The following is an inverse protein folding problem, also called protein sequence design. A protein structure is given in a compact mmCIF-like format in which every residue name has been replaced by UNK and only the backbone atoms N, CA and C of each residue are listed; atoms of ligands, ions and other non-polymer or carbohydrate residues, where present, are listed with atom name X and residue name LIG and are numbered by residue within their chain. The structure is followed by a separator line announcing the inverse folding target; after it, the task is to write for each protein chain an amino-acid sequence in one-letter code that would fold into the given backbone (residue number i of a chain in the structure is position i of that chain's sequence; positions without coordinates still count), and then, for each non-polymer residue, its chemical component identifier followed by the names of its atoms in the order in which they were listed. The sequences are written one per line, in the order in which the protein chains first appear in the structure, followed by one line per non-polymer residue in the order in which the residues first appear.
data_IF_602518957413
#
_entry.id   IF_602518957413
#
_cell.length_a   1.000
_cell.length_b   1.000
_cell.length_c   1.000
_cell.angle_alpha   90.00
_cell.angle_beta   90.00
_cell.angle_gamma   90.00
#
_symmetry.space_group_name_H-M   'P 1'
#
loop_
_entity.id
_entity.type
_entity.pdbx_description
1 polymer ?
#
# COMPACT_ATOMS: atom_id res chain seq x y z
N UNK A 1 -13.74 14.87 -23.45
CA UNK A 1 -13.20 13.73 -23.82
C UNK A 1 -13.49 12.28 -22.83
N UNK A 2 -12.78 10.88 -23.31
CA UNK A 2 -13.24 9.75 -22.58
C UNK A 2 -12.07 9.59 -21.94
N UNK A 3 -11.80 9.15 -20.88
CA UNK A 3 -10.50 8.84 -20.20
C UNK A 3 -10.96 7.19 -19.57
N UNK A 4 -9.71 6.23 -20.06
CA UNK A 4 -9.63 5.16 -19.08
C UNK A 4 -8.27 4.67 -18.67
N UNK A 5 -8.21 4.53 -17.02
CA UNK A 5 -7.00 4.86 -16.18
C UNK A 5 -6.88 3.19 -15.46
N UNK A 6 -5.91 2.71 -16.30
CA UNK A 6 -5.19 1.62 -15.47
C UNK A 6 -3.96 1.42 -14.01
N UNK A 7 -4.23 0.64 -13.31
CA UNK A 7 -2.95 1.05 -12.30
C UNK A 7 -2.53 0.18 -11.78
N UNK A 8 -1.12 -0.26 -12.01
CA UNK A 8 -0.53 -1.01 -11.09
C UNK A 8 0.45 -0.71 -10.09
N UNK A 9 0.41 -1.08 -9.38
CA UNK A 9 1.48 -1.20 -7.83
C UNK A 9 0.59 -1.29 -6.54
N UNK A 10 1.01 -0.43 -5.61
CA UNK A 10 0.91 0.02 -4.47
C UNK A 10 -0.53 0.88 -4.17
N UNK A 11 -0.91 0.99 -2.75
CA UNK A 11 -1.90 2.00 -2.21
C UNK A 11 -1.44 3.36 -2.81
N UNK A 12 -0.45 3.95 -2.70
CA UNK A 12 0.09 5.54 -3.16
C UNK A 12 -0.41 5.34 -4.59
N UNK A 13 0.00 4.45 -5.75
CA UNK A 13 -0.71 4.37 -7.32
C UNK A 13 -1.99 4.58 -6.90
N UNK A 14 -2.49 3.66 -6.24
CA UNK A 14 -4.27 3.72 -6.32
C UNK A 14 -4.49 5.16 -6.24
N UNK A 15 -4.29 5.74 -4.75
CA UNK A 15 -4.89 7.28 -4.41
C UNK A 15 -4.46 8.08 -5.25
N UNK A 16 -2.94 7.97 -6.03
CA UNK A 16 -2.33 8.72 -7.31
C UNK A 16 -3.81 8.98 -8.39
N UNK A 17 -4.34 7.32 -8.72
CA UNK A 17 -4.97 7.41 -10.04
C UNK A 17 -6.51 7.53 -9.54
N UNK A 18 -6.92 7.74 -8.05
CA UNK A 18 -8.65 8.09 -7.64
C UNK A 18 -8.34 10.12 -7.50
N UNK A 19 -7.11 10.40 -7.38
CA UNK A 19 -7.13 12.06 -7.39
C UNK A 19 -6.70 12.15 -9.40
N UNK A 20 -6.63 11.66 -10.06
CA UNK A 20 -6.20 11.67 -11.36
C UNK A 20 -7.68 11.92 -11.67
N UNK A 21 -8.33 10.82 -11.70
CA UNK A 21 -10.16 10.12 -11.95
C UNK A 21 -10.86 12.07 -11.53
N UNK A 22 -10.85 12.15 -10.03
CA UNK A 22 -11.15 13.43 -9.62
C UNK A 22 -10.91 14.38 -10.29
N UNK A 23 -9.85 14.67 -10.56
CA UNK A 23 -9.70 16.23 -11.25
C UNK A 23 -10.15 16.12 -12.81
N UNK A 24 -9.46 14.85 -13.79
CA UNK A 24 -10.49 14.71 -14.80
C UNK A 24 -12.22 14.48 -14.93
N UNK A 25 -12.75 14.23 -13.84
CA UNK A 25 -14.16 14.54 -13.88
C UNK A 25 -14.37 15.79 -13.47
N UNK A 26 -13.94 16.44 -12.38
CA UNK A 26 -14.09 17.95 -12.01
C UNK A 26 -13.67 19.15 -13.51
N UNK A 27 -12.85 18.55 -14.39
CA UNK A 27 -12.49 19.35 -15.50
C UNK A 27 -13.38 18.83 -16.66
N UNK A 28 -14.39 18.37 -16.79
CA UNK A 28 -15.62 18.29 -17.30
C UNK A 28 -15.18 16.43 -17.94
N UNK A 29 -14.25 15.69 -18.12
CA UNK A 29 -14.37 14.81 -18.86
C UNK A 29 -14.70 13.60 -18.16
N UNK A 30 -15.09 12.52 -19.12
CA UNK A 30 -15.62 11.08 -18.73
C UNK A 30 -14.89 10.00 -18.39
N UNK A 31 -15.08 9.23 -17.35
CA UNK A 31 -14.32 8.21 -17.30
C UNK A 31 -14.77 6.89 -17.59
N UNK A 32 -14.26 5.73 -18.14
CA UNK A 32 -14.73 4.88 -18.51
C UNK A 32 -13.95 3.73 -18.30
N UNK A 33 -14.45 2.62 -18.17
CA UNK A 33 -13.69 0.99 -17.70
C UNK A 33 -12.40 0.65 -19.05
N UNK A 34 -11.71 0.44 -18.49
CA UNK A 34 -10.43 0.11 -19.39
C UNK A 34 -10.28 -0.94 -20.33
N UNK A 35 -11.23 -2.01 -20.58
CA UNK A 35 -11.62 -2.45 -22.00
C UNK A 35 -12.43 -1.89 -22.62
N UNK A 36 -13.26 -0.61 -22.15
CA UNK A 36 -13.75 0.32 -23.13
C UNK A 36 -12.69 1.11 -23.96
N UNK A 37 -13.94 1.76 -24.96
CA UNK A 37 -13.25 2.43 -25.68
C UNK A 37 -12.81 4.18 -25.78
N UNK A 38 -12.04 4.84 -25.61
CA UNK A 38 -11.52 5.97 -24.79
C UNK A 38 -10.73 6.31 -25.56
N UNK A 39 -10.54 7.59 -26.18
CA UNK A 39 -9.39 8.61 -26.66
C UNK A 39 -8.51 8.43 -25.55
N UNK A 40 -8.26 8.98 -24.52
CA UNK A 40 -7.17 8.59 -23.46
C UNK A 40 -6.69 7.11 -22.70
N UNK A 41 -5.83 6.57 -22.71
CA UNK A 41 -5.18 5.95 -21.80
C UNK A 41 -4.36 5.95 -20.78
N UNK A 42 -3.89 6.32 -19.73
CA UNK A 42 -3.33 6.58 -18.50
C UNK A 42 -3.08 5.33 -18.30
N UNK A 43 -1.68 5.11 -18.12
CA UNK A 43 -1.27 3.39 -17.19
C UNK A 43 -0.44 4.04 -16.11
N UNK A 44 -0.71 3.70 -15.01
CA UNK A 44 0.04 3.97 -13.41
C UNK A 44 0.89 2.92 -13.32
N UNK A 45 2.37 3.13 -13.45
CA UNK A 45 2.95 1.85 -13.72
C UNK A 45 3.72 1.76 -12.28
N UNK A 46 4.12 0.16 -11.65
CA UNK A 46 4.85 -0.08 -10.61
C UNK A 46 6.05 -0.30 -10.66
N UNK A 47 7.12 -0.44 -10.10
CA UNK A 47 8.33 -0.76 -10.29
C UNK A 47 8.57 -1.50 -9.03
N UNK A 48 8.30 -1.94 -8.07
CA UNK A 48 8.47 -2.75 -6.49
C UNK A 48 9.37 -3.70 -7.03
N UNK A 49 8.75 -4.95 -7.62
CA UNK A 49 9.18 -6.13 -8.61
C UNK A 49 9.90 -5.89 -10.16
N UNK A 50 10.60 -6.64 -10.22
CA UNK A 50 10.88 -7.21 -12.11
C UNK A 50 9.53 -7.86 -12.66
N UNK A 51 8.68 -8.49 -11.38
CA UNK A 51 7.93 -9.06 -12.42
C UNK A 51 6.41 -7.75 -12.42
N UNK A 52 5.97 -6.72 -11.84
CA UNK A 52 5.74 -5.53 -12.07
C UNK A 52 6.18 -4.90 -13.41
N UNK A 53 7.20 -4.53 -13.33
CA UNK A 53 7.87 -3.95 -14.89
C UNK A 53 7.22 -5.03 -15.89
N UNK A 54 7.46 -6.20 -16.00
CA UNK A 54 7.48 -6.73 -17.15
C UNK A 54 5.58 -6.72 -17.13
N UNK A 55 4.69 -7.12 -15.84
CA UNK A 55 3.12 -6.61 -16.11
C UNK A 55 2.87 -5.06 -16.54
N UNK A 56 3.97 -4.27 -16.74
CA UNK A 56 3.61 -3.06 -17.29
C UNK A 56 3.40 -2.78 -18.45
N UNK A 57 5.38 -3.57 -19.26
CA UNK A 57 5.55 -3.39 -20.22
C UNK A 57 3.91 -4.11 -20.91
N UNK A 58 3.80 -5.65 -20.39
CA UNK A 58 2.54 -6.45 -21.19
C UNK A 58 1.26 -5.56 -21.62
N UNK A 59 0.73 -4.84 -20.57
CA UNK A 59 -0.44 -3.88 -20.56
C UNK A 59 -0.34 -3.00 -21.00
N UNK A 60 0.94 -2.29 -21.46
CA UNK A 60 1.56 -1.13 -22.26
C UNK A 60 1.30 -1.42 -23.77
N UNK A 61 1.61 -2.56 -24.11
CA UNK A 61 2.11 -3.09 -24.93
C UNK A 61 0.34 -3.83 -25.49
N UNK A 62 -0.38 -4.41 -24.78
CA UNK A 62 -1.93 -4.59 -24.96
C UNK A 62 -2.48 -3.40 -25.50
N UNK A 63 -2.30 -2.66 -24.50
CA UNK A 63 -3.34 -1.43 -24.98
C UNK A 63 -2.97 -0.73 -26.21
N UNK A 64 -1.80 -0.31 -26.37
CA UNK A 64 -1.37 -0.22 -27.91
C UNK A 64 -1.97 -1.33 -28.96
N UNK A 65 -1.42 -2.28 -28.77
CA UNK A 65 -2.40 -3.02 -30.05
C UNK A 65 -3.99 -2.82 -30.06
N UNK A 66 -4.25 -2.72 -28.88
CA UNK A 66 -5.53 -3.14 -29.02
C UNK A 66 -7.11 -1.60 -29.20
N UNK A 67 -5.68 -0.24 -29.01
CA UNK A 67 -5.90 0.87 -28.80
C UNK A 67 -5.71 2.01 -30.06
N UNK A 68 -4.60 1.47 -31.04
CA UNK A 68 -3.66 2.26 -32.07
C UNK A 68 -3.83 3.71 -32.17
N UNK A 69 -5.28 4.26 -32.19
CA UNK A 69 -5.44 5.78 -32.34
C UNK A 69 -6.06 6.18 -31.11
N UNK A 70 -5.76 5.41 -29.98
CA UNK A 70 -5.79 6.22 -28.59
C UNK A 70 -4.24 6.73 -28.38
N UNK A 71 -4.84 8.05 -27.40
CA UNK A 71 -3.44 8.05 -27.00
C UNK A 71 -3.20 7.72 -25.83
N UNK A 72 -1.70 6.87 -25.36
CA UNK A 72 -1.18 6.59 -24.43
C UNK A 72 -0.02 7.35 -23.65
N UNK A 73 -0.54 7.77 -22.35
CA UNK A 73 0.23 8.28 -21.60
C UNK A 73 0.59 7.28 -20.36
N UNK A 74 1.80 7.31 -20.06
CA UNK A 74 2.37 6.25 -18.75
C UNK A 74 2.72 6.70 -18.03
N UNK A 75 2.94 6.81 -16.32
CA UNK A 75 3.47 7.07 -15.53
C UNK A 75 3.75 6.35 -14.24
N UNK A 76 4.61 6.86 -13.06
CA UNK A 76 4.15 6.09 -11.86
C UNK A 76 5.54 5.43 -12.15
N UNK A 77 5.68 4.65 -11.18
CA UNK A 77 7.36 4.28 -10.57
C UNK A 77 8.24 3.45 -12.28
N UNK A 78 7.69 2.44 -12.58
CA UNK A 78 8.34 1.87 -13.76
C UNK A 78 8.31 3.39 -14.80
N UNK A 79 8.12 4.32 -15.15
CA UNK A 79 8.31 4.81 -16.05
C UNK A 79 9.25 6.11 -15.10
N UNK A 80 9.16 6.29 -14.20
CA UNK A 80 10.09 6.98 -13.12
C UNK A 80 11.79 6.52 -13.44
N UNK A 81 11.59 5.24 -13.01
CA UNK A 81 12.94 4.53 -12.53
C UNK A 81 13.80 3.86 -14.35
N UNK A 82 12.76 4.01 -15.75
CA UNK A 82 13.01 3.54 -16.70
C UNK A 82 12.66 4.26 -17.77
N UNK A 83 12.41 5.55 -17.97
CA UNK A 83 11.84 6.90 -18.91
C UNK A 83 12.32 6.52 -20.49
N UNK A 84 13.20 5.61 -20.83
CA UNK A 84 13.77 5.76 -22.21
C UNK A 84 13.15 4.18 -22.57
N UNK A 85 13.36 2.86 -21.82
CA UNK A 85 12.66 2.00 -21.65
C UNK A 85 11.11 1.82 -22.07
N UNK A 86 10.19 2.98 -21.19
CA UNK A 86 8.73 3.01 -21.45
C UNK A 86 8.71 4.00 -22.98
N UNK A 87 9.26 4.90 -23.05
CA UNK A 87 9.45 5.54 -24.65
C UNK A 87 9.21 4.52 -25.66
N UNK A 88 10.32 3.97 -25.53
CA UNK A 88 10.61 2.71 -26.21
C UNK A 88 9.85 1.92 -26.87
N UNK A 89 8.36 1.87 -25.95
CA UNK A 89 7.20 1.42 -26.05
C UNK A 89 6.15 1.85 -27.06
N UNK A 90 6.43 2.81 -27.93
CA UNK A 90 5.60 4.09 -28.64
C UNK A 90 4.85 4.37 -28.00
N UNK A 91 4.67 4.90 -26.51
CA UNK A 91 4.09 6.09 -26.26
C UNK A 91 3.77 7.16 -26.74
N UNK A 92 2.56 7.44 -26.01
CA UNK A 92 2.82 9.66 -26.75
C UNK A 92 3.40 10.24 -25.90
N UNK A 93 2.84 9.63 -23.94
CA UNK A 93 3.84 10.70 -23.35
C UNK A 93 4.11 9.80 -22.12
N UNK A 94 5.23 10.19 -21.47
CA UNK A 94 6.12 9.46 -20.52
C UNK A 94 6.11 10.70 -19.55
N UNK A 95 5.61 10.09 -18.04
CA UNK A 95 5.60 11.13 -17.06
C UNK A 95 6.41 10.11 -15.88
N UNK A 96 6.82 10.32 -14.95
CA UNK A 96 7.41 9.88 -13.36
C UNK A 96 6.66 10.03 -12.72
N UNK A 97 6.41 10.08 -11.03
CA UNK A 97 5.87 10.02 -9.76
C UNK A 97 5.59 11.40 -9.25
N UNK A 98 6.27 12.02 -9.63
CA UNK A 98 5.65 13.75 -9.63
C UNK A 98 5.19 14.69 -10.09
N UNK A 99 4.38 15.83 -10.16
CA UNK A 99 3.47 16.42 -10.37
C UNK A 99 2.13 15.90 -11.62
N UNK A 100 1.53 15.36 -10.69
CA UNK A 100 0.18 14.73 -11.25
C UNK A 100 -0.45 15.87 -12.01
N UNK A 101 -0.69 16.89 -11.62
CA UNK A 101 -1.48 17.84 -12.20
C UNK A 101 -0.81 18.54 -13.43
N UNK A 102 0.66 18.95 -13.75
CA UNK A 102 1.20 19.00 -14.77
C UNK A 102 0.90 17.71 -16.14
N UNK A 103 1.26 16.79 -15.28
CA UNK A 103 0.84 15.65 -16.40
C UNK A 103 -0.35 15.58 -16.36
N UNK A 104 -1.36 15.91 -16.20
CA UNK A 104 -2.78 15.66 -16.51
C UNK A 104 -3.29 17.31 -17.67
N UNK A 105 -1.96 17.92 -17.74
CA UNK A 105 -2.42 19.16 -18.42
C UNK A 105 -1.53 18.81 -19.75
N UNK A 106 -0.38 17.95 -19.68
CA UNK A 106 0.28 17.45 -20.79
C UNK A 106 -0.72 16.51 -21.57
N UNK A 107 -1.26 15.37 -20.71
CA UNK A 107 -2.17 14.85 -21.93
C UNK A 107 -3.26 15.51 -22.19
N UNK A 108 -3.62 16.11 -21.89
CA UNK A 108 -4.87 17.22 -22.38
C UNK A 108 -4.16 17.91 -23.99
N UNK A 109 -3.21 18.41 -23.76
CA UNK A 109 -2.50 19.26 -24.64
C UNK A 109 -2.65 18.08 -25.76
N UNK A 110 -1.81 16.46 -25.36
CA UNK A 110 -1.34 15.82 -26.43
C UNK A 110 -2.37 15.51 -27.03
N UNK A 111 -3.49 15.31 -26.41
CA UNK A 111 -5.20 14.78 -26.85
C UNK A 111 -5.57 15.63 -27.98
N UNK A 112 -5.53 16.88 -27.86
CA UNK A 112 -5.62 17.85 -28.65
C UNK A 112 -4.83 18.16 -29.92
N UNK A 113 -3.93 17.69 -29.57
CA UNK A 113 -2.53 17.79 -31.26
C UNK A 113 -1.49 16.53 -30.65
N UNK A 114 -2.25 15.74 -31.44
CA UNK A 114 -1.44 14.63 -31.94
C UNK A 114 -0.09 14.77 -32.46
N UNK A 115 -0.10 15.37 -33.11
CA UNK A 115 1.35 16.25 -34.11
C UNK A 115 2.16 15.97 -33.39
N UNK A 116 2.36 16.30 -31.97
CA UNK A 116 3.19 16.50 -31.29
C UNK A 116 4.13 15.14 -30.90
N UNK A 117 5.37 15.37 -31.14
CA UNK A 117 6.01 13.60 -31.01
C UNK A 117 5.97 12.86 -29.36
N UNK A 118 5.86 11.81 -29.49
CA UNK A 118 6.54 11.42 -27.81
C UNK A 118 7.63 12.48 -26.63
N UNK A 119 6.47 12.09 -25.83
CA UNK A 119 7.07 13.51 -24.54
C UNK A 119 7.89 12.96 -23.62
N UNK A 120 8.82 13.19 -23.04
CA UNK A 120 9.38 12.28 -21.88
C UNK A 120 9.89 13.55 -20.27
N UNK A 121 8.57 13.53 -19.46
CA UNK A 121 8.82 14.43 -18.77
C UNK A 121 8.74 13.67 -17.33
N UNK A 122 10.34 13.11 -16.68
CA UNK A 122 10.39 12.86 -15.87
C UNK A 122 12.06 13.60 -15.19
N UNK A 123 11.29 13.93 -14.02
CA UNK A 123 12.38 14.51 -12.87
C UNK A 123 13.44 14.29 -11.92
N UNK A 124 14.36 14.90 -11.66
CA UNK A 124 14.79 13.62 -10.72
C UNK A 124 14.36 13.61 -9.55
N UNK A 125 14.09 12.44 -8.87
CA UNK A 125 12.99 12.28 -8.05
C UNK A 125 13.91 12.43 -6.45
N UNK A 126 15.00 12.22 -6.49
CA UNK A 126 15.67 12.76 -5.29
C UNK A 126 16.30 14.31 -5.04
N UNK A 127 15.50 15.12 -5.66
CA UNK A 127 15.77 16.71 -5.41
C UNK A 127 14.21 17.38 -5.58
N UNK A 128 12.97 16.38 -5.14
CA UNK A 128 12.15 16.94 -4.52
C UNK A 128 12.06 17.31 -3.10
N UNK A 129 11.06 18.35 -2.85
CA UNK A 129 11.13 18.92 -1.41
C UNK A 129 9.61 18.92 -0.76
N UNK A 130 9.13 19.42 -2.18
CA UNK A 130 7.44 19.79 -1.81
C UNK A 130 6.91 18.35 -1.58
N UNK A 131 5.61 18.33 -0.64
CA UNK A 131 4.93 17.46 -0.37
C UNK A 131 3.58 17.71 -1.45
N UNK A 132 3.09 16.59 -2.64
CA UNK A 132 2.10 16.56 -3.68
C UNK A 132 0.30 16.77 -2.97
N UNK A 133 -0.05 17.65 -2.39
CA UNK A 133 -1.47 17.56 -1.96
C UNK A 133 -2.28 17.42 -3.58
N UNK A 134 -2.81 16.17 -3.37
CA UNK A 134 -3.93 15.94 -4.37
C UNK A 134 -5.38 15.71 -3.71
N UNK A 135 -6.66 15.32 -4.49
CA UNK A 135 -7.82 15.00 -3.61
C UNK A 135 -7.95 14.14 -3.34
N UNK A 136 -7.83 13.91 -1.97
CA UNK A 136 -8.35 12.44 -1.65
C UNK A 136 -9.97 11.89 -1.63
N UNK A 137 -10.22 10.73 -1.81
CA UNK A 137 -11.42 10.42 -2.17
C UNK A 137 -12.11 9.87 -3.44
N UNK A 138 -12.97 9.58 -4.27
CA UNK A 138 -13.72 9.89 -5.55
C UNK A 138 -13.59 8.55 -6.16
N UNK A 139 -13.80 7.39 -5.24
CA UNK A 139 -13.80 5.92 -6.21
C UNK A 139 -15.44 5.78 -6.07
N UNK A 140 -16.25 5.12 -6.61
CA UNK A 140 -17.40 5.06 -6.74
C UNK A 140 -17.42 3.51 -6.27
N UNK A 141 -18.17 3.13 -5.64
CA UNK A 141 -18.32 2.09 -4.95
C UNK A 141 -16.98 1.67 -4.34
N UNK A 142 -15.89 2.16 -3.71
CA UNK A 142 -15.61 1.79 -2.56
C UNK A 142 -15.75 2.75 -1.47
N UNK A 143 -16.00 1.70 -0.46
CA UNK A 143 -15.94 1.58 1.42
C UNK A 143 -15.30 2.57 2.23
N UNK A 144 -14.05 2.25 1.46
CA UNK A 144 -12.66 2.90 2.43
C UNK A 144 -12.46 4.13 1.54
N UNK A 145 -11.77 4.93 1.93
CA UNK A 145 -10.84 5.96 1.26
C UNK A 145 -9.47 5.79 1.90
N UNK A 146 -8.40 6.16 0.55
CA UNK A 146 -7.37 5.97 0.86
C UNK A 146 -6.87 7.66 1.15
N UNK A 147 -5.82 8.04 2.39
CA UNK A 147 -5.49 9.14 2.25
C UNK A 147 -4.06 9.38 2.30
N UNK A 148 -3.28 9.37 1.29
CA UNK A 148 -1.87 10.02 1.43
C UNK A 148 -0.83 11.01 1.97
N UNK A 149 -0.65 10.60 3.18
CA UNK A 149 0.03 11.74 4.06
C UNK A 149 1.49 12.16 4.25
N UNK A 150 2.11 10.96 3.51
CA UNK A 150 3.56 10.89 3.16
C UNK A 150 3.79 10.29 1.90
N UNK A 151 5.09 10.75 1.00
CA UNK A 151 5.90 10.18 0.00
C UNK A 151 7.27 10.02 0.13
N UNK A 152 7.97 9.15 -0.54
CA UNK A 152 9.50 9.11 -0.45
C UNK A 152 9.69 7.83 0.87
N UNK A 153 10.70 7.60 0.45
CA UNK A 153 11.58 7.58 1.42
C UNK A 153 13.42 7.11 1.14
N UNK A 154 14.14 7.63 3.28
CA UNK A 154 15.46 7.90 3.36
C UNK A 154 16.03 6.10 3.61
N UNK A 155 15.19 5.50 3.68
CA UNK A 155 15.77 3.54 4.22
C UNK A 155 16.89 3.19 3.35
N UNK A 156 16.95 3.67 1.81
CA UNK A 156 17.66 2.97 0.85
C UNK A 156 18.22 1.24 1.43
N UNK A 157 16.91 0.62 1.63
CA UNK A 157 17.35 -1.36 1.49
C UNK A 157 17.92 -1.58 0.46
N UNK A 158 18.62 -2.11 0.67
CA UNK A 158 19.78 -2.86 -0.72
C UNK A 158 19.23 -3.48 -1.74
N UNK A 159 17.24 -3.91 -1.53
CA UNK A 159 16.72 -4.36 -2.39
C UNK A 159 15.82 -3.27 -2.93
N UNK A 160 15.93 -2.06 -2.40
CA UNK A 160 14.72 -1.09 -3.26
C UNK A 160 14.99 -0.19 -4.41
N UNK A 161 13.74 -0.07 -4.74
CA UNK A 161 14.16 1.15 -5.74
C UNK A 161 13.43 2.36 -5.28
N UNK A 162 12.82 2.35 -4.13
CA UNK A 162 11.49 3.47 -4.12
C UNK A 162 12.41 4.74 -4.10
N UNK A 163 13.48 5.04 -3.13
CA UNK A 163 14.14 6.10 -2.69
C UNK A 163 14.29 7.06 -4.21
N UNK A 164 15.16 5.95 -4.96
CA UNK A 164 15.54 6.55 -6.67
C UNK A 164 14.14 6.71 -7.07
N UNK A 165 12.86 6.29 -7.05
CA UNK A 165 11.94 6.85 -7.93
C UNK A 165 11.00 8.06 -7.10
N UNK A 166 10.74 7.74 -6.30
CA UNK A 166 9.73 8.70 -5.10
C UNK A 166 10.77 9.60 -4.36
N UNK A 167 11.95 9.85 -4.54
CA UNK A 167 12.99 10.83 -3.42
C UNK A 167 13.03 10.72 -2.14
N UNK A 168 12.98 12.00 -1.86
CA UNK A 168 13.36 11.98 -0.16
C UNK A 168 11.49 12.18 1.02
N UNK A 169 11.67 11.83 2.24
CA UNK A 169 10.40 11.95 2.90
C UNK A 169 10.02 13.41 2.38
N UNK A 170 8.44 13.36 2.21
CA UNK A 170 7.46 14.41 2.26
C UNK A 170 6.75 14.53 2.51
N UNK A 171 6.21 15.13 3.90
CA UNK A 171 4.93 15.04 4.53
C UNK A 171 3.76 15.84 4.27
N UNK A 172 2.46 15.60 4.40
CA UNK A 172 1.97 16.38 4.29
C UNK A 172 1.31 17.01 5.48
N UNK A 173 0.94 18.29 5.74
CA UNK A 173 0.91 19.34 6.59
C UNK A 173 -0.35 18.31 7.64
N UNK A 174 -0.64 18.39 9.38
CA UNK A 174 -1.76 18.10 9.70
C UNK A 174 -2.60 18.43 9.51
N UNK A 175 -3.24 20.31 8.92
CA UNK A 175 -4.21 20.78 8.43
C UNK A 175 -4.71 20.45 7.40
N UNK A 176 -3.68 19.91 6.51
CA UNK A 176 -4.32 19.53 4.88
C UNK A 176 -4.45 18.21 5.00
N UNK A 177 -4.48 17.50 5.92
CA UNK A 177 -4.42 15.85 6.50
C UNK A 177 -5.77 16.14 7.20
N UNK A 178 -5.93 16.69 8.36
CA UNK A 178 -7.16 16.68 8.84
C UNK A 178 -8.56 17.08 7.69
N UNK A 179 -8.04 18.35 7.29
CA UNK A 179 -9.31 18.94 5.93
C UNK A 179 -9.97 17.77 4.96
N UNK A 180 -8.47 17.13 4.55
CA UNK A 180 -9.11 16.09 3.74
C UNK A 180 -10.12 14.99 4.66
N UNK A 181 -9.88 14.75 5.64
CA UNK A 181 -10.10 13.82 6.32
C UNK A 181 -11.85 13.88 6.64
N UNK A 182 -12.17 15.27 6.86
CA UNK A 182 -13.26 15.51 7.40
C UNK A 182 -13.71 15.57 5.57
N UNK A 183 -13.48 16.25 4.83
CA UNK A 183 -14.06 16.28 3.40
C UNK A 183 -14.50 14.67 3.08
N UNK A 184 -13.64 13.15 3.38
CA UNK A 184 -14.15 12.21 3.30
C UNK A 184 -15.42 11.44 4.41
N UNK A 185 -15.13 12.26 5.56
CA UNK A 185 -16.31 11.94 6.04
C UNK A 185 -17.51 12.34 5.71
N UNK A 186 -17.55 13.73 5.36
CA UNK A 186 -19.07 14.27 4.50
C UNK A 186 -19.46 13.93 3.27
N UNK A 187 -18.54 13.11 2.59
CA UNK A 187 -18.76 12.28 1.41
C UNK A 187 -19.30 10.89 1.96
N UNK A 188 -19.85 10.51 3.30
CA UNK A 188 -20.15 9.16 3.41
C UNK A 188 -18.96 8.18 3.46
N UNK A 189 -17.79 7.86 3.84
CA UNK A 189 -16.52 7.32 4.15
C UNK A 189 -17.05 6.03 5.77
N UNK A 190 -16.82 5.57 5.89
CA UNK A 190 -16.90 4.95 7.22
C UNK A 190 -15.46 4.99 7.42
N UNK A 191 -13.93 4.23 6.85
CA UNK A 191 -13.13 3.93 7.02
C UNK A 191 -11.83 4.97 6.00
N UNK A 192 -11.03 5.40 6.55
CA UNK A 192 -9.60 6.03 6.31
C UNK A 192 -8.82 5.18 6.31
N UNK A 193 -7.54 4.89 5.04
CA UNK A 193 -6.55 4.20 5.35
C UNK A 193 -5.69 5.50 5.23
N UNK A 194 -4.33 5.48 6.04
CA UNK A 194 -3.35 6.12 5.65
C UNK A 194 -2.45 5.81 5.42
N UNK A 195 -2.23 6.30 4.23
CA UNK A 195 -1.10 6.03 3.13
C UNK A 195 0.22 6.49 2.68
N UNK A 196 1.18 6.39 2.40
CA UNK A 196 2.46 6.75 1.99
C UNK A 196 3.49 5.62 1.68
N UNK A 197 4.57 5.86 1.25
CA UNK A 197 5.70 4.84 0.72
C UNK A 197 6.60 4.43 2.48
N UNK A 198 6.45 5.00 3.34
CA UNK A 198 6.60 4.79 4.70
C UNK A 198 6.40 5.93 5.26
N UNK A 199 5.41 5.59 6.04
CA UNK A 199 4.52 6.36 6.99
C UNK A 199 4.78 6.64 8.08
N UNK A 200 6.20 5.88 8.71
CA UNK A 200 6.50 5.96 10.26
C UNK A 200 7.83 7.40 9.98
N UNK A 201 7.81 7.67 9.00
CA UNK A 201 8.77 9.00 8.46
C UNK A 201 7.99 10.14 8.67
N UNK A 202 7.22 9.69 8.08
CA UNK A 202 5.95 11.40 8.11
C UNK A 202 6.54 12.01 9.52
N UNK A 203 6.48 13.66 9.15
CA UNK A 203 7.28 14.31 9.84
C UNK A 203 8.42 14.94 10.10
N UNK A 204 9.11 13.96 9.47
CA UNK A 204 10.79 14.09 9.68
C UNK A 204 11.78 15.16 8.98
N UNK A 205 10.68 15.65 8.24
CA UNK A 205 10.72 17.05 6.96
C UNK A 205 9.62 18.64 7.59
N UNK A 206 9.00 18.15 8.27
CA UNK A 206 8.46 19.34 9.10
C UNK A 206 8.77 20.17 9.96
N UNK A 207 8.70 21.25 10.25
CA UNK A 207 9.64 22.38 11.23
C UNK A 207 8.83 21.38 12.54
N UNK A 208 9.58 21.59 13.69
CA UNK A 208 8.98 21.39 15.19
C UNK A 208 9.33 19.65 15.25
N UNK A 209 9.38 19.19 16.34
CA UNK A 209 9.18 18.00 17.08
C UNK A 209 7.97 16.82 16.38
N UNK A 210 7.32 16.98 15.54
CA UNK A 210 6.30 15.83 14.94
C UNK A 210 6.57 15.05 14.76
N UNK A 211 5.75 14.11 15.01
CA UNK A 211 5.96 12.75 14.50
C UNK A 211 4.13 12.32 14.19
N UNK A 212 4.06 10.99 13.60
CA UNK A 212 3.47 10.19 13.34
C UNK A 212 2.05 10.11 14.24
N UNK A 213 2.28 9.79 15.69
CA UNK A 213 1.46 10.11 16.19
C UNK A 213 0.61 11.07 16.63
N UNK A 214 1.19 12.49 16.50
CA UNK A 214 0.60 13.22 16.38
C UNK A 214 -0.28 13.92 15.30
N UNK A 215 -0.16 13.36 14.44
CA UNK A 215 -0.81 13.60 12.82
C UNK A 215 -1.85 12.36 13.68
N UNK A 216 -1.62 11.37 14.26
CA UNK A 216 -2.95 10.53 14.08
C UNK A 216 -3.79 10.84 15.62
N UNK A 217 -3.53 11.55 16.13
CA UNK A 217 -4.61 12.02 17.50
C UNK A 217 -5.29 13.09 16.74
N UNK A 218 -4.70 14.09 15.53
CA UNK A 218 -5.11 15.48 14.99
C UNK A 218 -6.57 14.76 14.01
N UNK A 219 -5.95 13.44 13.36
CA UNK A 219 -6.85 12.83 13.04
C UNK A 219 -8.29 12.20 13.28
N UNK A 220 -7.71 11.58 14.24
CA UNK A 220 -9.07 10.56 15.46
C UNK A 220 -9.79 11.80 15.82
N UNK A 221 -9.22 12.80 16.75
CA UNK A 221 -10.26 13.78 17.03
C UNK A 221 -11.17 14.58 16.07
N UNK A 222 -10.38 14.77 14.81
CA UNK A 222 -11.07 15.86 14.30
C UNK A 222 -12.26 15.04 13.34
N UNK A 223 -12.17 13.32 13.30
CA UNK A 223 -13.29 12.48 12.35
C UNK A 223 -13.83 11.63 13.19
N UNK A 224 -13.84 11.32 14.47
CA UNK A 224 -14.23 10.46 15.90
C UNK A 224 -15.54 9.32 14.99
N UNK A 225 -16.24 9.39 14.28
CA UNK A 225 -17.28 8.51 13.36
C UNK A 225 -16.26 7.96 12.29
N UNK A 226 -15.13 8.56 11.56
CA UNK A 226 -14.54 7.85 10.95
C UNK A 226 -13.49 6.73 11.19
N UNK A 227 -13.19 5.21 10.98
CA UNK A 227 -12.43 4.70 11.64
C UNK A 227 -11.52 5.15 10.70
N UNK A 228 -9.89 4.87 11.56
CA UNK A 228 -8.30 5.25 10.80
C UNK A 228 -7.63 4.49 10.66
N UNK A 229 -7.22 3.65 9.91
CA UNK A 229 -6.39 2.57 9.68
C UNK A 229 -4.86 3.34 9.04
N UNK A 230 -3.65 2.29 9.60
CA UNK A 230 -2.07 2.90 9.60
C UNK A 230 -2.24 1.87 7.91
N UNK A 231 -1.08 2.24 7.10
CA UNK A 231 -0.27 1.56 6.06
C UNK A 231 0.57 1.19 7.00
N UNK A 232 2.07 0.92 6.44
CA UNK A 232 2.83 -0.33 7.06
C UNK A 232 3.75 0.79 7.56
N UNK A 233 4.26 0.12 8.75
CA UNK A 233 5.26 0.84 10.03
C UNK A 233 6.19 0.17 9.77
N UNK A 234 6.91 1.01 10.28
CA UNK A 234 8.49 0.35 10.59
C UNK A 234 8.58 -0.01 12.07
N UNK A 235 9.11 -1.45 12.57
CA UNK A 235 9.10 -1.80 13.77
C UNK A 235 9.00 -0.40 14.86
N UNK A 236 10.61 0.33 14.83
CA UNK A 236 10.87 1.55 16.04
C UNK A 236 9.98 2.29 16.00
N UNK A 237 8.93 2.62 15.40
CA UNK A 237 8.11 3.79 15.37
C UNK A 237 7.16 3.11 16.41
N UNK A 238 7.11 1.43 16.70
CA UNK A 238 6.56 1.04 17.87
C UNK A 238 6.93 1.43 19.00
N UNK A 239 6.87 2.59 19.73
CA UNK A 239 7.80 2.79 21.16
C UNK A 239 6.29 2.93 22.17
N UNK A 240 6.96 2.96 23.80
CA UNK A 240 5.74 2.59 24.70
C UNK A 240 5.12 4.14 24.44
N UNK A 241 5.53 5.27 24.07
CA UNK A 241 4.76 6.89 23.69
C UNK A 241 4.00 6.59 23.10
N UNK A 242 4.37 5.92 21.79
CA UNK A 242 3.42 5.56 20.37
C UNK A 242 2.40 4.83 21.09
N UNK A 243 2.77 3.25 21.47
CA UNK A 243 1.65 2.81 21.88
C UNK A 243 0.48 3.23 23.12
N UNK A 244 1.14 3.82 23.99
CA UNK A 244 0.00 4.32 24.78
C UNK A 244 -1.13 5.67 24.72
N UNK A 245 -0.28 6.13 23.77
CA UNK A 245 -1.12 7.71 23.37
C UNK A 245 -2.12 6.76 22.13
N UNK A 246 -1.64 5.73 20.96
CA UNK A 246 -2.38 5.78 19.60
C UNK A 246 -3.76 4.53 20.53
N UNK A 247 -2.96 3.44 21.54
CA UNK A 247 -4.38 3.09 22.42
C UNK A 247 -5.26 3.51 23.45
N UNK A 248 -5.39 5.56 23.28
CA UNK A 248 -6.17 6.05 23.74
C UNK A 248 -7.15 6.72 22.77
N UNK A 249 -7.14 6.09 21.39
CA UNK A 249 -8.00 6.41 20.03
C UNK A 249 -9.14 5.40 19.92
N UNK A 250 -10.39 5.52 20.24
CA UNK A 250 -10.97 4.67 20.15
C UNK A 250 -11.46 4.43 18.52
N UNK A 251 -10.96 5.71 17.58
CA UNK A 251 -11.50 4.96 16.55
C UNK A 251 -10.63 4.81 15.89
N UNK A 252 -8.92 4.41 16.27
CA UNK A 252 -7.71 3.83 15.70
C UNK A 252 -7.87 2.22 15.47
N UNK A 253 -7.94 1.96 14.18
CA UNK A 253 -8.12 0.20 13.98
C UNK A 253 -6.98 -0.13 14.69
N UNK A 254 -7.05 -1.33 15.46
CA UNK A 254 -5.90 -2.22 15.82
C UNK A 254 -5.39 -3.16 14.99
N UNK A 255 -4.62 -2.95 14.07
CA UNK A 255 -4.22 -3.22 13.17
C UNK A 255 -2.95 -2.73 12.78
N UNK A 256 -2.12 -3.36 12.66
CA UNK A 256 -0.62 -2.28 12.56
C UNK A 256 0.42 -3.68 11.70
N UNK A 257 0.41 -3.39 10.56
CA UNK A 257 1.66 -3.87 9.45
C UNK A 257 2.74 -3.42 9.55
N UNK A 258 3.71 -4.21 10.42
CA UNK A 258 5.00 -3.97 10.75
C UNK A 258 6.19 -5.08 9.65
N UNK A 259 6.81 -3.76 8.71
CA UNK A 259 7.69 -4.18 7.94
C UNK A 259 8.61 -5.52 8.28
N UNK A 260 8.88 -6.64 8.72
CA UNK A 260 9.50 -7.41 9.12
C UNK A 260 10.55 -7.96 8.28
N UNK A 261 10.55 -7.92 6.72
CA UNK A 261 11.31 -8.58 5.43
C UNK A 261 12.65 -9.97 5.92
N UNK A 262 12.99 -10.22 7.39
CA UNK A 262 13.84 -11.41 7.75
C UNK A 262 13.76 -11.35 9.38
N UNK A 263 13.67 -12.39 9.95
CA UNK A 263 13.57 -12.53 11.54
C UNK A 263 15.46 -12.98 11.60
N UNK A 264 16.50 -12.70 10.76
CA UNK A 264 17.82 -13.31 10.82
C UNK A 264 18.35 -11.76 10.71
N UNK A 265 19.06 -11.14 11.66
CA UNK A 265 20.32 -9.93 11.88
C UNK A 265 20.76 -10.11 10.65
N UNK A 266 21.62 -11.21 10.54
CA UNK A 266 22.69 -10.98 9.61
C UNK A 266 22.12 -10.77 8.19
N UNK A 267 20.73 -11.16 7.76
CA UNK A 267 19.58 -11.00 6.62
C UNK A 267 19.79 -9.35 6.41
N UNK A 268 18.90 -9.40 7.97
CA UNK A 268 18.23 -7.70 7.95
C UNK A 268 19.70 -6.60 8.31
N UNK A 269 20.93 -6.53 8.29
CA UNK A 269 21.81 -6.12 8.44
C UNK A 269 22.28 -5.92 6.36
N UNK A 270 22.59 -7.17 5.82
CA UNK A 270 22.40 -7.08 4.53
C UNK A 270 21.84 -6.51 3.77
N UNK A 271 20.15 -6.71 4.05
CA UNK A 271 19.07 -5.37 3.21
C UNK A 271 18.94 -4.19 3.86
N UNK A 272 20.14 -3.68 4.47
CA UNK A 272 20.43 -2.44 5.37
C UNK A 272 19.27 -2.35 6.10
N UNK A 273 18.62 -2.96 6.97
CA UNK A 273 17.42 -2.52 7.48
C UNK A 273 18.30 -1.75 8.99
N UNK A 274 17.51 -0.57 9.64
CA UNK A 274 17.79 0.01 10.77
C UNK A 274 17.38 -0.46 12.09
N UNK A 275 16.76 -2.04 12.30
CA UNK A 275 16.29 -2.75 13.52
C UNK A 275 16.82 -4.18 13.37
N UNK A 276 16.72 -4.79 14.87
CA UNK A 276 17.32 -6.15 14.31
C UNK A 276 15.63 -7.16 15.40
N UNK A 277 16.01 -8.62 15.05
CA UNK A 277 14.49 -9.16 15.12
C UNK A 277 13.98 -8.90 16.80
N UNK A 278 15.14 -8.86 17.64
CA UNK A 278 14.52 -8.51 18.88
C UNK A 278 14.08 -7.30 19.06
N UNK A 279 14.38 -6.41 18.37
CA UNK A 279 13.70 -5.30 18.19
C UNK A 279 12.24 -4.94 17.76
N UNK A 280 12.20 -5.88 16.46
CA UNK A 280 11.16 -6.39 16.08
C UNK A 280 10.20 -7.04 16.86
N UNK A 281 10.44 -7.61 18.16
CA UNK A 281 9.95 -8.67 19.28
C UNK A 281 8.83 -7.32 19.76
N UNK A 282 9.77 -6.51 20.48
CA UNK A 282 9.53 -6.05 21.41
C UNK A 282 8.70 -5.07 20.89
N UNK A 283 8.43 -4.63 19.74
CA UNK A 283 7.66 -3.71 18.73
C UNK A 283 5.51 -4.70 19.13
N UNK A 284 6.21 -5.82 18.89
CA UNK A 284 4.66 -6.80 18.91
C UNK A 284 4.31 -7.03 20.23
N UNK A 285 5.41 -7.48 21.59
CA UNK A 285 5.08 -7.14 22.94
C UNK A 285 4.59 -5.67 23.57
N UNK A 286 4.93 -4.85 23.03
CA UNK A 286 4.41 -3.36 23.23
C UNK A 286 2.79 -3.40 22.57
N UNK A 287 2.89 -3.88 21.20
CA UNK A 287 1.23 -3.68 20.58
C UNK A 287 0.51 -4.27 21.76
N UNK A 288 0.58 -5.61 21.90
CA UNK A 288 0.16 -6.86 23.02
C UNK A 288 -0.91 -6.06 24.55
N UNK A 289 0.57 -5.27 25.05
CA UNK A 289 0.56 -4.97 26.03
C UNK A 289 -0.32 -3.85 26.02
N UNK A 290 -0.83 -2.77 24.96
CA UNK A 290 -1.77 -1.70 25.09
C UNK A 290 -2.75 -1.73 24.17
N UNK A 291 -3.08 -2.84 23.12
CA UNK A 291 -4.40 -3.35 22.50
C UNK A 291 -4.56 -4.85 22.88
N UNK A 292 -6.15 -4.90 22.54
CA UNK A 292 -6.33 -6.47 23.30
C UNK A 292 -6.50 -7.02 21.88
N UNK A 293 -6.00 -7.75 21.47
CA UNK A 293 -5.66 -9.19 20.90
C UNK A 293 -5.31 -8.08 18.91
N UNK A 294 -4.31 -7.30 19.08
CA UNK A 294 -4.30 -6.63 17.88
C UNK A 294 -3.97 -7.25 16.46
N UNK A 295 -3.98 -7.23 15.72
CA UNK A 295 -3.73 -7.65 14.31
C UNK A 295 -2.52 -7.24 13.97
N UNK A 296 -1.47 -7.95 14.21
CA UNK A 296 -0.12 -7.83 13.70
C UNK A 296 0.37 -8.41 12.50
N UNK A 297 0.19 -7.57 11.55
CA UNK A 297 0.35 -8.30 10.04
C UNK A 297 2.34 -7.80 9.55
N UNK A 298 2.90 -8.51 8.30
CA UNK A 298 4.18 -8.38 8.12
C UNK A 298 4.18 -8.72 6.32
N UNK A 299 5.41 -8.40 6.18
CA UNK A 299 5.79 -9.00 5.03
C UNK A 299 6.91 -9.84 5.28
N UNK A 300 7.59 -10.74 4.20
CA UNK A 300 8.49 -11.61 4.60
C UNK A 300 9.52 -11.90 3.07
N UNK A 301 10.51 -11.43 3.60
CA UNK A 301 11.16 -11.63 1.49
C UNK A 301 11.90 -12.84 2.05
N UNK A 302 11.74 -14.58 1.38
CA UNK A 302 12.71 -15.27 1.64
C UNK A 302 13.68 -15.54 0.59
N UNK A 303 14.77 -16.40 0.74
CA UNK A 303 15.80 -16.22 -0.15
C UNK A 303 16.86 -15.10 -0.30
N UNK A 304 16.86 -14.11 0.23
CA UNK A 304 17.63 -13.17 0.13
C UNK A 304 19.17 -13.34 -0.38
N UNK A 305 19.81 -12.46 -0.81
CA UNK A 305 21.45 -12.72 -1.13
C UNK A 305 22.09 -13.26 -0.20
N UNK A 306 22.50 -14.16 -0.31
CA UNK A 306 23.31 -15.23 0.54
C UNK A 306 22.68 -15.48 1.76
N UNK A 307 21.60 -15.36 1.80
CA UNK A 307 20.82 -16.48 2.68
C UNK A 307 20.88 -18.04 3.55
N UNK A 308 21.70 -18.28 4.24
CA UNK A 308 21.96 -19.60 4.59
C UNK A 308 20.14 -20.08 5.44
N UNK A 309 21.18 -21.92 5.43
CA UNK A 309 19.78 -22.32 6.11
C UNK A 309 19.58 -21.88 7.48
N UNK A 310 20.96 -21.81 8.36
CA UNK A 310 20.90 -21.10 9.54
C UNK A 310 20.22 -19.79 9.66
N UNK A 311 20.39 -19.05 8.98
CA UNK A 311 19.34 -17.51 9.09
C UNK A 311 18.10 -17.35 8.15
N UNK A 312 17.83 -18.39 7.90
CA UNK A 312 16.30 -19.09 7.41
C UNK A 312 16.02 -19.59 8.93
N UNK A 313 16.35 -20.69 9.46
CA UNK A 313 16.04 -20.90 10.84
C UNK A 313 15.29 -19.85 11.79
N UNK A 314 16.68 -19.31 11.50
CA UNK A 314 16.26 -18.35 12.77
C UNK A 314 14.90 -17.18 12.20
N UNK A 315 15.29 -16.91 11.43
CA UNK A 315 13.74 -16.36 10.54
C UNK A 315 12.43 -16.77 10.73
N UNK A 316 12.79 -18.27 10.82
CA UNK A 316 11.32 -19.41 11.19
C UNK A 316 11.03 -19.04 12.73
N UNK A 317 11.90 -19.15 13.48
CA UNK A 317 11.70 -19.27 14.83
C UNK A 317 11.63 -18.13 15.38
N UNK A 318 11.62 -16.70 14.94
CA UNK A 318 11.19 -15.52 14.88
C UNK A 318 10.12 -15.41 14.84
N UNK A 319 9.22 -15.85 13.66
CA UNK A 319 8.05 -15.41 13.15
C UNK A 319 7.17 -16.66 14.26
N UNK A 320 7.62 -17.57 14.81
CA UNK A 320 6.74 -18.17 15.22
C UNK A 320 6.65 -17.92 16.85
N UNK A 321 7.61 -17.04 17.14
CA UNK A 321 7.85 -16.06 18.41
C UNK A 321 6.83 -14.99 18.08
N UNK A 322 7.04 -14.04 16.96
CA UNK A 322 6.46 -13.17 16.63
C UNK A 322 4.47 -13.53 16.71
N UNK A 323 4.30 -14.30 16.14
CA UNK A 323 2.78 -15.00 16.48
C UNK A 323 1.77 -14.02 15.36
N UNK A 324 1.97 -13.74 14.40
CA UNK A 324 1.41 -13.09 13.18
C UNK A 324 0.05 -13.35 12.97
N UNK A 325 -0.83 -12.24 13.07
CA UNK A 325 -2.21 -12.58 12.41
C UNK A 325 -2.61 -12.83 10.78
N UNK A 326 -1.72 -11.92 9.92
CA UNK A 326 -1.45 -12.87 8.97
C UNK A 326 -0.05 -12.30 8.08
N UNK A 327 0.63 -12.88 7.49
CA UNK A 327 1.89 -12.68 6.34
C UNK A 327 1.59 -12.80 5.31
N UNK A 328 2.41 -11.54 4.08
CA UNK A 328 2.58 -11.76 2.72
C UNK A 328 4.21 -12.40 3.02
N UNK A 329 4.72 -13.33 2.15
CA UNK A 329 5.95 -14.06 1.99
C UNK A 329 6.17 -14.14 0.22
N UNK A 330 7.03 -13.48 0.24
CA UNK A 330 7.50 -13.47 -1.25
C UNK A 330 8.92 -13.59 -1.42
N UNK A 331 9.42 -14.63 -2.78
CA UNK A 331 10.59 -14.75 -3.42
C UNK A 331 11.34 -13.81 -3.29
N UNK A 332 12.93 -13.91 -2.94
CA UNK A 332 13.98 -12.39 -3.33
C UNK A 332 13.40 -11.91 -4.86
N UNK A 333 12.97 -10.83 -5.36
CA UNK A 333 13.40 -10.95 -6.79
C UNK A 333 14.11 -9.60 -7.07
N UNK A 334 15.08 -10.48 -7.53
CA UNK A 334 16.48 -9.94 -8.37
C UNK A 334 16.01 -8.20 -8.94
N UNK A 335 16.25 -7.13 -8.73
CA UNK A 335 15.89 -6.06 -9.25
C UNK A 335 16.97 -5.32 -10.09
N UNK A 336 17.18 -5.15 -11.04
CA UNK A 336 18.06 -3.97 -12.15
C UNK A 336 18.20 -2.93 -10.74
N UNK A 337 19.55 -1.96 -10.90
CA UNK A 337 19.61 -0.80 -10.69
C UNK A 337 19.91 -0.96 -8.73
N UNK A 338 19.34 -1.40 -8.48
CA UNK A 338 19.71 -1.95 -6.63
C UNK A 338 20.92 -2.52 -6.59
N UNK A 339 20.83 -1.87 -4.63
CA UNK A 339 22.74 -2.72 -4.10
C UNK A 339 22.83 -4.40 -4.27
N UNK A 340 21.83 -4.90 -4.07
CA UNK A 340 21.06 -6.56 -3.99
C UNK A 340 21.31 -6.95 -5.21
N UNK A 341 21.16 -6.61 -6.24
CA UNK A 341 21.52 -6.68 -7.67
C UNK A 341 22.61 -7.24 -8.09
N UNK A 342 23.59 -6.45 -7.75
CA UNK A 342 25.02 -6.86 -7.92
C UNK A 342 25.68 -7.62 -6.78
N UNK A 343 25.15 -7.78 -5.92
CA UNK A 343 25.38 -8.59 -4.43
C UNK A 343 25.94 -10.06 -5.04
N UNK A 344 27.34 -10.49 -4.70
CA UNK A 344 27.52 -12.26 -5.07
C UNK A 344 26.03 -13.01 -4.58
N UNK A 345 26.30 -14.10 -4.24
CA UNK A 345 25.68 -15.16 -4.16
C UNK A 345 23.93 -15.38 -3.85
N UNK A 346 23.71 -14.77 -5.48
CA UNK A 346 22.61 -15.23 -5.37
C UNK A 346 21.65 -16.26 -5.70
N UNK A 347 20.93 -16.39 -4.18
CA UNK A 347 19.79 -17.93 -4.37
C UNK A 347 19.18 -18.32 -5.61
N UNK A 348 19.15 -20.22 -6.19
CA UNK A 348 18.64 -20.18 -6.98
C UNK A 348 16.89 -20.44 -6.40
N UNK A 349 16.10 -19.98 -7.24
CA UNK A 349 14.74 -19.71 -7.57
C UNK A 349 14.08 -20.98 -6.54
N UNK A 350 14.09 -22.35 -6.38
CA UNK A 350 14.09 -23.28 -6.11
C UNK A 350 14.08 -23.18 -4.60
N UNK A 351 15.47 -22.86 -4.29
CA UNK A 351 15.15 -22.58 -2.67
C UNK A 351 14.62 -21.15 -2.00
N UNK A 352 14.56 -20.48 -2.97
CA UNK A 352 13.19 -19.38 -2.52
C UNK A 352 12.41 -19.92 -2.67
N UNK A 353 11.20 -20.33 -3.50
CA UNK A 353 10.30 -21.09 -3.27
C UNK A 353 10.22 -22.00 -2.23
N UNK A 354 11.17 -22.80 -2.21
CA UNK A 354 11.18 -24.36 -1.15
C UNK A 354 10.86 -23.26 0.55
N UNK A 355 11.66 -21.95 0.98
CA UNK A 355 11.35 -21.64 1.94
C UNK A 355 10.39 -20.58 2.20
N UNK A 356 9.32 -20.20 0.91
CA UNK A 356 8.15 -19.26 0.97
C UNK A 356 7.00 -20.40 1.48
N UNK A 357 6.98 -21.70 1.12
CA UNK A 357 6.49 -22.59 1.55
C UNK A 357 6.43 -22.94 3.01
N UNK A 358 7.51 -23.02 3.08
CA UNK A 358 7.96 -23.46 4.67
C UNK A 358 7.46 -22.00 5.58
N UNK A 359 7.86 -20.63 5.15
CA UNK A 359 7.43 -20.07 5.86
C UNK A 359 5.59 -19.79 5.89
N UNK A 360 4.93 -20.16 4.93
CA UNK A 360 4.02 -20.02 4.06
C UNK A 360 2.98 -21.51 5.62
N UNK A 361 3.55 -22.32 5.65
CA UNK A 361 2.89 -23.35 6.52
C UNK A 361 3.12 -23.46 7.72
N UNK A 362 4.02 -22.15 8.24
CA UNK A 362 3.77 -21.45 9.76
C UNK A 362 3.08 -20.44 9.63
N UNK A 363 3.03 -19.64 8.21
CA UNK A 363 1.85 -18.20 8.84
C UNK A 363 0.79 -18.69 9.06
N UNK A 364 0.16 -20.04 8.07
CA UNK A 364 -0.98 -20.23 8.03
C UNK A 364 -2.00 -21.03 9.47
N UNK A 365 -1.09 -21.32 9.92
CA UNK A 365 -1.05 -22.21 11.81
C UNK A 365 -1.51 -20.75 12.57
N UNK A 366 -0.58 -19.93 12.19
CA UNK A 366 -0.65 -18.64 13.13
C UNK A 366 -1.99 -17.62 13.00
N UNK A 367 -2.16 -17.81 11.53
CA UNK A 367 -3.44 -16.98 10.81
C UNK A 367 -5.15 -17.76 11.25
N UNK A 368 -4.68 -18.73 11.39
CA UNK A 368 -5.88 -19.75 11.94
C UNK A 368 -5.88 -19.84 13.42
N UNK A 369 -5.16 -20.17 14.63
CA UNK A 369 -4.81 -19.59 16.01
C UNK A 369 -5.88 -18.45 15.98
N UNK A 370 -5.01 -17.05 15.16
CA UNK A 370 -5.72 -15.98 15.22
C UNK A 370 -7.18 -15.67 14.77
N UNK A 371 -7.78 -16.00 13.71
CA UNK A 371 -9.05 -16.47 13.55
C UNK A 371 -9.46 -16.84 14.66
N UNK A 372 -9.28 -18.20 14.96
CA UNK A 372 -10.07 -19.08 15.79
C UNK A 372 -10.94 -18.36 17.07
N UNK A 373 -9.44 -17.02 17.81
CA UNK A 373 -9.76 -16.69 18.76
C UNK A 373 -11.23 -15.29 18.61
N UNK A 374 -10.85 -15.42 17.74
CA UNK A 374 -12.18 -14.61 17.58
C UNK A 374 -13.98 -15.13 17.27
N UNK A 375 -13.97 -15.88 17.59
CA UNK A 375 -15.22 -17.01 17.47
C UNK A 375 -16.20 -16.84 18.75
N UNK A 376 -17.13 -16.55 18.66
CA UNK A 376 -18.15 -15.96 19.80
C UNK A 376 -17.84 -14.79 20.24
N UNK A 377 -16.82 -13.54 19.45
CA UNK A 377 -17.10 -12.39 19.90
C UNK A 377 -18.06 -11.59 18.49
N UNK A 378 -18.15 -10.37 19.12
CA UNK A 378 -19.02 -9.40 18.06
C UNK A 378 -18.13 -8.16 17.67
N UNK A 379 -18.06 -8.40 16.16
CA UNK A 379 -17.12 -7.50 15.51
C UNK A 379 -18.41 -6.80 14.61
N UNK A 380 -17.41 -4.79 14.60
CA UNK A 380 -17.97 -4.04 13.80
C UNK A 380 -17.77 -4.42 12.60
N UNK A 381 -18.47 -4.65 11.48
CA UNK A 381 -17.81 -5.01 9.84
C UNK A 381 -18.54 -4.01 9.28
N UNK A 382 -17.81 -2.97 8.43
CA UNK A 382 -17.67 -2.44 7.48
C UNK A 382 -17.57 -3.57 5.70
N UNK A 383 -19.33 -3.40 5.72
CA UNK A 383 -19.33 -4.62 4.89
C UNK A 383 -18.94 -3.34 3.09
N UNK A 384 -18.46 -4.58 2.09
CA UNK A 384 -18.10 -3.98 0.78
C UNK A 384 -18.84 -4.50 -0.25
N UNK A 385 -18.65 -6.08 -0.37
CA UNK A 385 -19.18 -6.40 -1.84
C UNK A 385 -19.88 -7.94 -1.24
N UNK A 386 -20.78 -8.04 -2.12
CA UNK A 386 -21.72 -9.13 -2.14
C UNK A 386 -20.37 -10.57 -3.03
N UNK A 387 -20.29 -11.79 -2.13
CA UNK A 387 -19.33 -12.37 -2.92
C UNK A 387 -20.43 -13.96 -2.22
N UNK A 388 -20.33 -15.01 -3.26
CA UNK A 388 -20.76 -16.04 -3.10
C UNK A 388 -22.50 -15.94 -2.39
N UNK A 389 -23.53 -15.09 -2.65
CA UNK A 389 -24.09 -15.24 -1.59
C UNK A 389 -24.30 -14.99 -0.42
N UNK A 390 -22.99 -14.06 -0.08
CA UNK A 390 -23.36 -13.50 1.22
C UNK A 390 -22.02 -12.25 0.69
N UNK A 391 -22.85 -11.04 1.97
CA UNK A 391 -21.94 -10.13 2.08
C UNK A 391 -20.46 -10.38 2.82
N UNK A 392 -19.38 -9.86 2.00
CA UNK A 392 -18.01 -9.74 2.65
C UNK A 392 -17.37 -8.37 2.83
N UNK A 393 -16.88 -8.08 4.51
CA UNK A 393 -16.50 -6.69 4.81
C UNK A 393 -15.34 -6.94 5.71
N UNK A 394 -14.95 -5.75 6.14
CA UNK A 394 -13.96 -5.91 7.36
C UNK A 394 -14.24 -5.25 8.81
N UNK A 395 -13.31 -6.57 9.61
CA UNK A 395 -13.44 -5.92 11.24
C UNK A 395 -12.38 -5.02 11.07
N UNK A 396 -12.45 -3.91 12.23
CA UNK A 396 -10.84 -2.98 12.58
C UNK A 396 -9.82 -3.91 12.61
N UNK A 397 -9.96 -4.78 12.81
CA UNK A 397 -8.52 -5.63 13.48
C UNK A 397 -8.01 -6.50 11.82
N UNK A 398 -8.76 -5.65 10.36
CA UNK A 398 -8.29 -6.21 8.86
C UNK A 398 -9.05 -7.69 8.69
N UNK A 399 -9.37 -8.36 9.97
CA UNK A 399 -10.35 -9.71 9.10
C UNK A 399 -11.48 -9.57 8.45
N UNK A 400 -11.57 -10.46 7.11
CA UNK A 400 -12.73 -10.35 6.53
C UNK A 400 -13.65 -11.08 7.27
N UNK A 401 -14.63 -10.82 6.90
CA UNK A 401 -16.29 -11.35 7.72
C UNK A 401 -16.61 -11.47 6.86
N UNK A 402 -17.39 -12.94 6.57
CA UNK A 402 -18.64 -13.06 5.60
C UNK A 402 -20.08 -12.76 6.50
N UNK A 403 -21.13 -12.49 5.72
CA UNK A 403 -22.53 -12.79 6.55
C UNK A 403 -23.41 -12.84 5.51
N UNK A 404 -24.84 -13.15 6.00
CA UNK A 404 -25.98 -13.10 5.32
C UNK A 404 -26.74 -11.43 5.34
N UNK A 405 -27.23 -10.94 4.32
CA UNK A 405 -27.83 -9.80 4.60
C UNK A 405 -28.64 -9.04 3.06
N UNK A 406 -29.18 -7.91 3.15
CA UNK A 406 -28.90 -7.50 1.53
C UNK A 406 -28.46 -6.25 2.13
N UNK A 407 -28.82 -5.28 0.74
CA UNK A 407 -28.13 -3.88 0.66
C UNK A 407 -26.99 -3.45 1.64
N UNK A 408 -25.77 -4.67 1.89
CA UNK A 408 -24.89 -4.18 3.05
C UNK A 408 -23.62 -3.08 2.15
N UNK A 409 -23.63 -2.66 0.90
CA UNK A 409 -22.75 -1.74 0.27
C UNK A 409 -22.57 -0.47 1.35
N UNK A 410 -21.31 -0.60 1.53
CA UNK A 410 -20.91 0.40 2.80
C UNK A 410 -21.53 0.76 4.13
N UNK A 411 -21.98 -0.57 4.58
CA UNK A 411 -22.96 -0.17 5.65
C UNK A 411 -22.35 -1.39 7.01
N UNK A 412 -21.77 -0.31 8.07
CA UNK A 412 -21.41 -0.35 9.39
C UNK A 412 -22.08 -1.72 10.34
N UNK A 413 -22.24 -2.95 10.70
CA UNK A 413 -23.14 -3.68 11.39
C UNK A 413 -22.29 -4.42 12.43
N UNK A 414 -22.90 -4.96 13.53
CA UNK A 414 -22.46 -5.25 14.63
C UNK A 414 -22.20 -7.00 14.08
N UNK A 415 -21.44 -7.72 14.48
CA UNK A 415 -21.80 -8.82 13.87
C UNK A 415 -21.22 -10.29 14.80
N UNK A 416 -21.63 -11.03 15.09
CA UNK A 416 -21.29 -12.38 16.25
C UNK A 416 -20.83 -13.04 15.18
N UNK A 417 -19.82 -13.20 15.68
CA UNK A 417 -19.31 -14.48 14.87
C UNK A 417 -19.11 -16.01 15.10
N UNK A 418 -19.59 -16.66 14.14
CA UNK A 418 -20.17 -17.98 14.62
C UNK A 418 -19.03 -19.12 14.25
N UNK A 419 -17.70 -19.01 13.11
CA UNK A 419 -17.09 -19.59 12.91
C UNK A 419 -15.89 -19.16 11.91
N UNK A 420 -15.15 -20.29 11.57
CA UNK A 420 -14.59 -19.83 10.42
C UNK A 420 -15.48 -20.40 8.91
N UNK A 421 -15.03 -19.01 7.86
CA UNK A 421 -14.90 -19.29 6.26
C UNK A 421 -13.88 -19.14 5.70
N UNK A 422 -12.67 -20.56 5.19
CA UNK A 422 -11.76 -20.55 4.85
C UNK A 422 -10.98 -19.72 5.95
N UNK A 423 -10.10 -19.29 5.07
CA UNK A 423 -9.36 -17.98 5.92
C UNK A 423 -9.76 -16.43 6.24
N UNK A 424 -11.17 -16.59 6.43
CA UNK A 424 -11.89 -15.65 6.92
C UNK A 424 -12.96 -16.14 8.57
N UNK A 425 -13.50 -15.33 8.92
CA UNK A 425 -14.61 -15.63 9.63
C UNK A 425 -16.22 -15.53 8.70
N UNK A 426 -16.86 -15.91 9.87
CA UNK A 426 -18.67 -16.05 9.33
C UNK A 426 -18.91 -15.72 10.22
N UNK A 427 -20.20 -15.14 10.13
CA UNK A 427 -21.27 -14.50 11.43
C UNK A 427 -22.31 -14.17 11.10
N UNK A 428 -23.03 -14.07 11.97
CA UNK A 428 -24.65 -13.18 11.88
C UNK A 428 -24.63 -11.82 12.72
N UNK A 429 -25.63 -10.78 11.40
CA UNK A 429 -25.92 -9.62 11.76
C UNK A 429 -26.54 -9.33 13.31
N UNK A 430 -26.45 -8.37 14.17
CA UNK A 430 -27.05 -8.79 15.18
C UNK A 430 -27.93 -7.51 15.38
#
# INVERSE_FOLDING_TARGET
MRYAIYTLGCKVNQYETQAMETILTGRGHTLTEFDAEADVYIINTCSVTAVSDKKCRNMIRRTKRTHPDALIAVCGCYAQAKPEEVAGLEVDLVAGTGDRMAFLDQVEQAALDRSIPTQVSVDNALKRHDFEVLPAGGLVGRTRAMLKVEDGCGNFCTYCIIPFTRGPVRSESIDAAVTQAKALAEAGYHEIVLTGIEISSWGQDLEGDVSLIDLLEALCHAVPTLRVRLGSLEPRTITEDFCRRASALPNLCPHFHLSLQSGSDATLKRMNRKYTAERFLESCRLLRQYFDRPAITTDLICGFVGETEKEFAETLAMIEKADFSAMHIFPYSRRGGTVADRMPDQLPNAVKDARCHQAAAVAAQMEQRYLESWVGETLPVLFEEEADGLWRGHAPNYVAVYAAGADLHNVLKDVKITGLHGQALEGVIL
#
